data_IF_295180001321
#
_entry.id   IF_295180001321
#
_cell.length_a   1.000
_cell.length_b   1.000
_cell.length_c   1.000
_cell.angle_alpha   90.00
_cell.angle_beta   90.00
_cell.angle_gamma   90.00
#
_symmetry.space_group_name_H-M   'P 1'
#
loop_
_entity.id
_entity.type
_entity.pdbx_description
1 polymer ?
#
# COMPACT_ATOMS: atom_id res chain seq x y z
N UNK A 1 21.30 2.08 45.13
CA UNK A 1 21.01 1.53 43.57
C UNK A 1 21.72 0.15 43.73
N UNK A 2 21.21 -1.21 43.95
CA UNK A 2 22.02 -2.48 44.09
C UNK A 2 22.12 -3.02 42.55
N UNK A 3 23.09 -3.50 42.13
CA UNK A 3 23.48 -3.76 41.04
C UNK A 3 21.98 -5.27 40.06
N UNK A 4 21.44 -6.12 40.93
CA UNK A 4 20.31 -5.89 40.92
C UNK A 4 19.28 -4.99 39.91
N UNK A 5 19.13 -3.69 40.98
CA UNK A 5 18.13 -3.24 40.42
C UNK A 5 18.71 -2.30 39.26
N UNK A 6 19.81 -2.02 38.89
CA UNK A 6 20.61 -1.61 37.60
C UNK A 6 20.34 -2.81 36.69
N UNK A 7 20.46 -3.59 36.75
CA UNK A 7 20.28 -4.95 36.01
C UNK A 7 18.57 -4.80 35.18
N UNK A 8 17.88 -4.85 36.01
CA UNK A 8 16.23 -4.84 36.23
C UNK A 8 15.66 -3.82 35.19
N UNK A 9 16.12 -2.38 35.48
CA UNK A 9 15.90 -1.19 34.50
C UNK A 9 16.59 -1.13 33.30
N UNK A 10 17.53 -2.18 33.41
CA UNK A 10 18.12 -2.07 31.65
C UNK A 10 17.40 -2.60 30.75
N UNK A 11 16.97 -4.04 31.77
CA UNK A 11 16.00 -4.80 30.96
C UNK A 11 14.35 -4.20 30.79
N UNK A 12 13.74 -3.36 31.45
CA UNK A 12 12.61 -3.09 30.91
C UNK A 12 13.18 -2.36 30.08
N UNK A 13 14.22 -1.16 29.78
CA UNK A 13 14.28 -0.69 28.72
C UNK A 13 14.66 -1.36 27.57
N UNK A 14 15.36 -2.28 27.71
CA UNK A 14 15.19 -2.94 26.46
C UNK A 14 13.90 -3.62 25.85
N UNK A 15 13.15 -3.91 27.18
CA UNK A 15 11.79 -4.47 26.66
C UNK A 15 10.78 -3.50 25.86
N UNK A 16 10.80 -2.13 26.78
CA UNK A 16 10.20 -1.52 25.90
C UNK A 16 10.49 -0.57 24.38
N UNK A 17 12.20 -0.75 24.04
CA UNK A 17 12.68 -0.20 22.60
C UNK A 17 12.13 -1.62 22.03
N UNK A 18 12.18 -2.75 22.26
CA UNK A 18 11.43 -3.75 21.24
C UNK A 18 10.11 -3.73 20.92
N UNK A 19 9.58 -3.34 21.94
CA UNK A 19 8.00 -3.29 22.14
C UNK A 19 7.75 -2.41 20.86
N UNK A 20 8.34 -1.15 21.04
CA UNK A 20 8.33 0.24 20.09
C UNK A 20 8.43 -0.36 19.06
N UNK A 21 9.57 -0.86 18.72
CA UNK A 21 10.53 -1.57 17.00
C UNK A 21 9.15 -1.82 16.71
N UNK A 22 8.71 -2.91 17.34
CA UNK A 22 7.58 -3.87 16.68
C UNK A 22 6.23 -3.33 15.85
N UNK A 23 5.93 -2.11 17.32
CA UNK A 23 4.68 -1.37 17.14
C UNK A 23 4.78 -0.44 15.18
N UNK A 24 6.07 0.19 15.47
CA UNK A 24 6.46 0.72 14.18
C UNK A 24 6.74 0.10 13.04
N UNK A 25 7.18 -1.49 13.02
CA UNK A 25 7.15 -2.33 11.80
C UNK A 25 6.10 -2.78 11.76
N UNK A 26 5.06 -2.72 12.70
CA UNK A 26 4.12 -3.27 11.92
C UNK A 26 2.63 -2.33 11.38
N UNK A 27 3.09 -1.05 11.98
CA UNK A 27 2.44 -0.02 10.86
C UNK A 27 2.94 0.43 9.51
N UNK A 28 4.16 0.42 9.53
CA UNK A 28 5.00 0.24 8.62
C UNK A 28 4.34 -0.87 7.54
N UNK A 29 4.62 -1.79 7.74
CA UNK A 29 3.53 -2.72 7.17
C UNK A 29 2.66 -3.48 6.72
N UNK A 30 2.03 -2.53 7.58
CA UNK A 30 0.74 -2.53 7.41
C UNK A 30 0.25 -1.54 6.03
N UNK A 31 0.98 -0.29 6.38
CA UNK A 31 0.65 1.07 5.35
C UNK A 31 1.28 0.54 3.90
N UNK A 32 2.33 -0.36 3.65
CA UNK A 32 2.98 -0.92 2.54
C UNK A 32 1.92 -1.91 2.12
N UNK A 33 0.97 -3.20 2.77
CA UNK A 33 0.69 -3.84 2.50
C UNK A 33 -0.89 -3.27 1.55
N UNK A 34 -1.61 -2.19 2.01
CA UNK A 34 -2.55 -1.39 2.20
C UNK A 34 -2.35 -0.93 0.77
N UNK A 35 -1.07 -0.13 0.74
CA UNK A 35 -0.81 0.58 -0.69
C UNK A 35 -0.46 -0.25 -1.78
N UNK A 36 -0.08 -1.82 -1.73
CA UNK A 36 0.54 -2.88 -2.63
C UNK A 36 -1.01 -3.12 -3.06
N UNK A 37 -2.25 -3.43 -1.99
CA UNK A 37 -3.64 -3.68 -2.41
C UNK A 37 -4.39 -3.16 -3.39
N UNK A 38 -4.37 -1.74 -3.05
CA UNK A 38 -4.80 -0.74 -3.75
C UNK A 38 -4.41 -0.55 -5.13
N UNK A 39 -3.02 -1.02 -5.45
CA UNK A 39 -2.41 -0.81 -6.84
C UNK A 39 -2.72 -2.07 -7.53
N UNK A 40 -2.62 -3.01 -7.01
CA UNK A 40 -3.46 -4.41 -7.67
C UNK A 40 -4.87 -4.54 -7.91
N UNK A 41 -5.62 -3.76 -6.81
CA UNK A 41 -6.63 -3.35 -7.36
C UNK A 41 -7.14 -2.85 -8.52
N UNK A 42 -6.40 -1.22 -8.79
CA UNK A 42 -6.35 -0.30 -9.43
C UNK A 42 -6.37 -1.38 -10.93
N UNK A 43 -4.53 -1.60 -10.56
CA UNK A 43 -4.51 -2.83 -11.63
C UNK A 43 -4.94 -3.51 -12.46
N UNK A 44 -5.98 -4.06 -11.62
CA UNK A 44 -7.14 -5.18 -12.19
C UNK A 44 -8.35 -4.65 -12.31
N UNK A 45 -8.75 -4.23 -12.29
CA UNK A 45 -9.97 -3.02 -12.63
C UNK A 45 -9.70 -2.12 -14.16
N UNK A 46 -8.17 -1.87 -14.15
CA UNK A 46 -7.85 -1.06 -15.76
C UNK A 46 -7.97 -2.06 -16.57
N UNK A 47 -7.35 -3.33 -16.27
CA UNK A 47 -7.21 -4.35 -16.94
C UNK A 47 -8.24 -5.01 -17.31
N UNK A 48 -9.59 -5.15 -16.54
CA UNK A 48 -10.42 -5.58 -17.32
C UNK A 48 -11.55 -4.34 -18.02
N UNK A 49 -10.73 -3.11 -17.78
CA UNK A 49 -11.50 -2.40 -18.33
C UNK A 49 -11.03 -2.29 -19.86
N UNK A 50 -10.22 -2.31 -20.14
CA UNK A 50 -9.24 -2.47 -21.23
C UNK A 50 -9.64 -3.66 -22.17
N UNK A 51 -9.61 -4.57 -21.15
CA UNK A 51 -10.03 -6.38 -22.28
C UNK A 51 -11.41 -5.94 -23.12
N UNK A 52 -12.12 -4.91 -22.69
CA UNK A 52 -13.30 -4.75 -23.13
C UNK A 52 -13.45 -5.17 -24.35
N UNK A 53 -14.50 -5.87 -25.45
CA UNK A 53 -14.63 -5.81 -26.61
C UNK A 53 -15.70 -5.51 -27.33
N UNK A 54 -15.76 -4.62 -28.26
CA UNK A 54 -17.45 -4.61 -29.16
C UNK A 54 -18.11 -5.94 -29.10
N UNK A 55 -19.69 -5.61 -29.32
CA UNK A 55 -20.15 -7.00 -29.83
C UNK A 55 -19.53 -7.73 -31.09
N UNK A 56 -19.11 -6.78 -31.73
CA UNK A 56 -17.96 -7.65 -32.85
C UNK A 56 -16.56 -8.05 -32.87
N UNK A 57 -16.10 -8.00 -31.63
CA UNK A 57 -14.81 -8.47 -30.95
C UNK A 57 -13.56 -7.92 -30.82
N UNK A 58 -13.67 -6.72 -31.63
CA UNK A 58 -12.88 -5.51 -31.66
C UNK A 58 -12.81 -4.64 -30.49
N UNK A 59 -11.37 -4.37 -30.31
CA UNK A 59 -10.73 -3.45 -28.75
C UNK A 59 -11.69 -2.58 -29.03
N UNK A 60 -12.32 -2.24 -27.44
CA UNK A 60 -12.93 -0.62 -27.82
C UNK A 60 -12.20 0.15 -27.05
N UNK A 61 -11.82 1.39 -27.70
CA UNK A 61 -10.66 2.99 -28.01
C UNK A 61 -11.43 3.56 -27.32
N UNK A 62 -12.51 3.59 -27.53
CA UNK A 62 -13.50 4.96 -26.73
C UNK A 62 -13.02 4.72 -24.94
N UNK A 63 -12.95 3.47 -24.32
CA UNK A 63 -12.76 3.13 -22.93
C UNK A 63 -10.89 3.50 -22.54
N UNK A 64 -10.24 2.94 -23.63
CA UNK A 64 -8.48 3.54 -23.52
C UNK A 64 -8.54 5.18 -23.53
N UNK A 65 -9.49 5.57 -24.72
CA UNK A 65 -9.15 7.31 -24.50
C UNK A 65 -9.96 8.06 -23.61
N UNK A 66 -10.99 7.32 -23.03
CA UNK A 66 -11.34 7.95 -21.21
C UNK A 66 -10.80 7.61 -20.54
N UNK A 67 -9.73 6.63 -20.28
CA UNK A 67 -8.93 6.28 -19.45
C UNK A 67 -7.61 7.45 -19.36
N UNK A 68 -7.24 7.72 -20.85
CA UNK A 68 -5.78 8.35 -20.72
C UNK A 68 -6.35 10.01 -20.41
N UNK A 69 -7.54 10.54 -21.13
CA UNK A 69 -8.41 11.65 -20.75
C UNK A 69 -8.07 11.83 -19.62
N UNK A 70 -8.77 11.26 -18.39
CA UNK A 70 -8.76 10.90 -16.82
C UNK A 70 -7.33 11.11 -16.01
N UNK A 71 -6.26 10.38 -16.50
CA UNK A 71 -4.95 10.19 -16.33
C UNK A 71 -4.19 11.66 -16.63
N UNK A 72 -4.57 12.37 -18.30
CA UNK A 72 -3.69 14.00 -18.27
C UNK A 72 -4.67 14.89 -16.94
N UNK A 73 -6.10 14.68 -16.82
CA UNK A 73 -6.40 15.38 -16.05
C UNK A 73 -6.60 15.44 -14.45
N UNK A 74 -5.85 14.08 -14.52
CA UNK A 74 -5.67 13.80 -12.61
C UNK A 74 -4.07 14.65 -12.31
N UNK A 75 -3.18 14.66 -13.50
CA UNK A 75 -2.01 15.03 -13.49
C UNK A 75 -2.14 16.68 -13.49
N UNK A 76 -2.71 17.58 -14.28
CA UNK A 76 -2.99 18.79 -14.03
C UNK A 76 -3.73 19.70 -12.79
N UNK A 77 -4.23 18.56 -12.16
CA UNK A 77 -5.04 18.73 -10.84
C UNK A 77 -3.76 18.48 -9.61
#
# INVERSE_FOLDING_TARGET
MSSYQKTKLKYERIKEERARKREEFLKDKAQREEALKKYKEKKIATYQLLKRKTKKGQPNLNLHMELLLQKIQAQRK
#
